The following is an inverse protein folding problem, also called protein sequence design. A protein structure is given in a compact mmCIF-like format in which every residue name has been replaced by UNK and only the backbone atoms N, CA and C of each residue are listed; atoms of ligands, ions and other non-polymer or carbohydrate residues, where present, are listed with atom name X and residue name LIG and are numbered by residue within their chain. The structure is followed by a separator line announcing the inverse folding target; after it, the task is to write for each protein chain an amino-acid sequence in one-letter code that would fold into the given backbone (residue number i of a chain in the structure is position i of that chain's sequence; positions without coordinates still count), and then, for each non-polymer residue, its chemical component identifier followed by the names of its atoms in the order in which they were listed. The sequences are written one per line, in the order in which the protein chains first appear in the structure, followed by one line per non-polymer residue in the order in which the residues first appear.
data_IF_832845846692
#
_entry.id   IF_832845846692
#
_cell.length_a   1.000
_cell.length_b   1.000
_cell.length_c   1.000
_cell.angle_alpha   90.00
_cell.angle_beta   90.00
_cell.angle_gamma   90.00
#
_symmetry.space_group_name_H-M   'P 1'
#
loop_
_entity.id
_entity.type
_entity.pdbx_description
1 polymer ?
#
# COMPACT_ATOMS: atom_id res chain seq x y z
N UNK A 1 25.92 51.52 19.04
CA UNK A 1 26.00 50.72 19.82
C UNK A 1 24.83 50.72 20.81
N UNK A 2 23.68 49.89 20.98
CA UNK A 2 23.79 48.19 19.95
C UNK A 2 21.93 48.22 19.40
N UNK A 3 22.58 48.29 17.99
CA UNK A 3 21.38 47.52 16.70
C UNK A 3 20.99 46.18 18.28
N UNK A 4 19.24 45.86 18.56
CA UNK A 4 18.63 45.00 18.93
C UNK A 4 17.57 45.22 18.25
N UNK A 5 16.92 44.56 16.88
CA UNK A 5 15.73 44.28 16.56
C UNK A 5 15.43 42.69 16.88
N UNK A 6 14.64 42.28 17.77
CA UNK A 6 13.68 41.49 17.77
C UNK A 6 12.43 41.52 17.18
N UNK A 7 11.50 41.21 16.94
CA UNK A 7 10.47 41.03 16.32
C UNK A 7 9.62 39.97 17.02
N UNK A 8 8.44 40.52 16.85
CA UNK A 8 7.32 39.75 17.64
C UNK A 8 6.85 38.24 17.40
N UNK A 9 6.16 37.86 18.54
CA UNK A 9 5.79 36.38 18.38
C UNK A 9 4.92 35.56 17.58
N UNK A 10 5.07 34.43 16.68
CA UNK A 10 4.42 33.67 16.13
C UNK A 10 3.21 32.90 16.65
N UNK A 11 1.75 33.31 17.14
CA UNK A 11 1.06 32.34 17.18
C UNK A 11 0.78 31.16 16.77
N UNK A 12 0.27 30.66 17.62
CA UNK A 12 -1.00 29.33 17.35
C UNK A 12 -0.71 27.70 17.11
N UNK A 13 -1.32 27.01 17.74
CA UNK A 13 -1.98 25.60 17.33
C UNK A 13 -2.70 25.73 16.37
N UNK A 14 -2.77 25.50 15.27
CA UNK A 14 -3.81 24.92 14.14
C UNK A 14 -2.70 24.36 13.31
N UNK A 15 -2.41 22.82 13.23
CA UNK A 15 -1.68 21.37 12.22
C UNK A 15 -2.77 20.83 13.21
N UNK A 16 -4.43 20.64 13.28
CA UNK A 16 -5.08 19.35 13.43
C UNK A 16 -5.84 19.36 12.62
N UNK A 17 -6.42 20.49 11.89
CA UNK A 17 -7.35 21.04 11.12
C UNK A 17 -6.84 20.39 9.48
N UNK A 18 -6.00 20.53 9.26
CA UNK A 18 -5.65 20.05 7.99
C UNK A 18 -5.43 18.30 7.47
N UNK A 19 -5.78 17.67 8.51
CA UNK A 19 -5.30 16.08 8.73
C UNK A 19 -6.58 15.46 8.36
N UNK A 20 -7.71 16.06 8.73
CA UNK A 20 -9.19 15.20 8.19
C UNK A 20 -9.56 15.15 6.86
N UNK A 21 -9.29 16.12 6.21
CA UNK A 21 -9.63 16.18 4.92
C UNK A 21 -9.14 15.20 3.80
N UNK A 22 -7.96 15.05 4.28
CA UNK A 22 -7.37 13.86 3.04
C UNK A 22 -8.18 12.29 3.83
N UNK A 23 -7.75 12.42 4.77
CA UNK A 23 -8.27 10.96 5.38
C UNK A 23 -9.68 10.84 4.84
N UNK A 24 -10.38 11.75 5.13
CA UNK A 24 -12.15 11.64 4.41
C UNK A 24 -12.05 11.42 2.78
N UNK A 25 -11.27 11.54 1.85
CA UNK A 25 -11.49 11.04 0.87
C UNK A 25 -10.65 9.87 0.32
N UNK A 26 -9.87 9.66 1.23
CA UNK A 26 -9.14 8.44 1.27
C UNK A 26 -10.26 6.65 1.71
N UNK A 27 -11.08 7.49 2.57
CA UNK A 27 -12.56 6.53 2.99
C UNK A 27 -13.59 6.74 1.81
N UNK A 28 -14.06 7.72 1.56
CA UNK A 28 -14.73 7.95 0.72
C UNK A 28 -14.50 6.99 -0.61
N UNK A 29 -13.18 6.73 -1.02
CA UNK A 29 -12.99 5.93 -1.80
C UNK A 29 -12.74 4.41 -1.48
N UNK A 30 -12.50 4.05 -0.14
CA UNK A 30 -12.61 2.72 0.27
C UNK A 30 -13.64 2.25 0.58
N UNK A 31 -15.28 3.01 0.12
CA UNK A 31 -16.60 2.85 1.00
C UNK A 31 -16.77 2.08 -0.63
N UNK A 32 -16.30 2.52 -1.88
CA UNK A 32 -17.07 1.69 -3.35
C UNK A 32 -16.41 0.20 -3.26
N UNK A 33 -14.85 -0.05 -2.94
CA UNK A 33 -14.30 -0.70 -3.14
C UNK A 33 -13.99 -1.65 -2.44
N UNK A 34 -14.29 -1.47 -0.96
CA UNK A 34 -14.02 -2.19 0.59
C UNK A 34 -15.25 -2.96 0.39
N UNK A 35 -16.44 -2.72 -0.03
CA UNK A 35 -17.39 -3.37 0.11
C UNK A 35 -17.81 -4.63 -0.26
N UNK A 36 -16.40 -5.32 -0.65
CA UNK A 36 -16.55 -6.76 -1.07
C UNK A 36 -15.89 -7.54 -0.56
N UNK A 37 -15.28 -7.64 0.63
CA UNK A 37 -14.99 -8.87 1.67
C UNK A 37 -15.76 -9.05 2.06
N UNK A 38 -17.01 -9.86 1.26
CA UNK A 38 -17.91 -10.91 1.52
C UNK A 38 -17.32 -11.83 2.93
N UNK A 39 -18.01 -11.35 3.63
CA UNK A 39 -17.52 -12.56 4.82
C UNK A 39 -17.48 -14.26 4.70
N UNK A 40 -17.91 -14.72 3.82
CA UNK A 40 -17.93 -16.02 2.96
C UNK A 40 -17.63 -15.90 1.22
N UNK A 41 -16.75 -15.02 1.05
CA UNK A 41 -16.58 -15.14 -0.72
C UNK A 41 -15.60 -16.70 -0.39
N UNK A 42 -15.85 -16.94 -1.96
CA UNK A 42 -15.04 -18.41 -2.44
C UNK A 42 -13.61 -18.13 -2.77
N UNK A 43 -12.80 -19.30 -2.52
CA UNK A 43 -11.60 -18.43 -2.54
C UNK A 43 -11.35 -18.14 -4.07
N UNK A 44 -12.39 -18.72 -5.30
CA UNK A 44 -12.31 -18.09 -6.45
C UNK A 44 -12.13 -16.75 -6.75
N UNK A 45 -13.51 -16.12 -6.11
CA UNK A 45 -13.90 -14.58 -6.01
C UNK A 45 -12.63 -13.85 -5.25
N UNK A 46 -12.42 -14.40 -4.46
CA UNK A 46 -11.18 -13.62 -3.58
C UNK A 46 -9.95 -13.73 -4.50
N UNK A 47 -9.37 -14.77 -5.01
CA UNK A 47 -8.17 -14.98 -5.76
C UNK A 47 -8.27 -13.70 -7.01
N UNK A 48 -9.46 -13.69 -7.88
CA UNK A 48 -10.32 -12.94 -8.52
C UNK A 48 -9.95 -11.14 -8.34
N UNK A 49 -10.39 -11.19 -7.05
CA UNK A 49 -10.55 -9.67 -7.02
C UNK A 49 -8.84 -9.23 -6.44
N UNK A 50 -8.61 -9.90 -5.82
CA UNK A 50 -6.70 -9.57 -5.17
C UNK A 50 -5.89 -9.12 -6.77
N UNK A 51 -6.29 -10.35 -7.77
CA UNK A 51 -5.70 -9.81 -9.27
C UNK A 51 -5.92 -8.48 -9.76
N UNK A 52 -7.27 -8.32 -9.44
CA UNK A 52 -7.73 -7.01 -10.01
C UNK A 52 -7.32 -5.58 -8.86
N UNK A 53 -6.81 -5.98 -7.77
CA UNK A 53 -6.23 -5.16 -6.87
C UNK A 53 -4.91 -4.96 -7.28
N UNK A 54 -4.29 -5.94 -7.84
CA UNK A 54 -2.58 -5.92 -7.82
C UNK A 54 -2.58 -4.90 -9.51
N UNK A 55 -3.65 -5.27 -10.48
CA UNK A 55 -3.82 -4.22 -11.72
C UNK A 55 -4.21 -2.78 -11.52
N UNK A 56 -4.48 -2.48 -10.69
CA UNK A 56 -5.02 -1.22 -10.05
C UNK A 56 -4.67 0.02 -9.11
N UNK A 57 -3.19 0.00 -9.11
CA UNK A 57 -2.80 0.73 -8.16
C UNK A 57 -2.25 1.90 -8.46
N UNK A 58 -1.69 3.29 -7.66
CA UNK A 58 -1.79 4.44 -8.24
C UNK A 58 -0.84 5.14 -8.67
N UNK A 59 0.57 4.15 -8.68
CA UNK A 59 1.69 4.06 -9.29
C UNK A 59 1.97 2.90 -10.54
N UNK A 60 2.53 3.39 -11.90
CA UNK A 60 2.30 2.39 -12.82
C UNK A 60 3.24 1.19 -12.41
N UNK A 61 4.97 1.70 -12.12
CA UNK A 61 5.97 0.68 -11.42
C UNK A 61 5.11 -0.36 -10.52
N UNK A 62 4.34 -0.13 -9.71
CA UNK A 62 3.76 -0.81 -8.48
C UNK A 62 2.58 -1.99 -9.57
N UNK A 63 2.14 -1.14 -10.64
CA UNK A 63 1.08 -2.26 -11.75
C UNK A 63 2.10 -3.13 -11.87
N UNK A 64 2.99 -3.08 -12.70
CA UNK A 64 3.51 -3.71 -13.16
C UNK A 64 4.42 -4.87 -12.35
N UNK A 65 4.69 -4.57 -11.35
CA UNK A 65 4.97 -5.13 -10.36
C UNK A 65 4.35 -6.25 -9.77
N UNK A 66 3.45 -5.81 -9.28
CA UNK A 66 1.93 -6.39 -8.29
C UNK A 66 1.49 -7.10 -9.59
N UNK A 67 0.74 -7.08 -10.89
CA UNK A 67 0.12 -8.03 -11.66
C UNK A 67 1.27 -8.92 -12.08
N UNK A 68 2.40 -8.94 -12.27
CA UNK A 68 3.51 -10.07 -13.10
C UNK A 68 3.57 -10.81 -11.58
N UNK A 69 3.37 -10.66 -10.45
CA UNK A 69 3.58 -11.38 -9.51
C UNK A 69 2.07 -12.15 -8.63
N UNK A 70 1.23 -11.34 -9.16
CA UNK A 70 -0.36 -12.10 -9.06
C UNK A 70 -0.53 -13.23 -9.75
N UNK A 71 -0.48 -12.77 -11.25
CA UNK A 71 -0.47 -13.95 -12.22
C UNK A 71 0.42 -15.08 -12.15
N UNK A 72 0.98 -14.97 -11.32
CA UNK A 72 2.52 -16.44 -11.39
C UNK A 72 1.86 -17.30 -10.15
N UNK A 73 1.53 -16.26 -8.71
CA UNK A 73 1.43 -16.97 -7.37
C UNK A 73 -0.18 -17.31 -6.93
N UNK A 74 -0.61 -16.10 -7.21
CA UNK A 74 -2.10 -16.19 -6.04
C UNK A 74 -3.12 -17.48 -6.62
N UNK A 75 -2.57 -18.05 -7.65
CA UNK A 75 -4.04 -19.58 -8.12
C UNK A 75 -2.81 -20.61 -6.84
N UNK A 76 -2.00 -20.16 -6.80
CA UNK A 76 -1.25 -21.66 -5.97
C UNK A 76 -1.33 -21.19 -4.30
N UNK A 77 -1.28 -19.89 -4.07
CA UNK A 77 -1.25 -19.54 -3.12
C UNK A 77 -2.27 -19.98 -1.89
N UNK A 78 -2.05 -20.21 -0.27
CA UNK A 78 -2.77 -20.83 0.55
C UNK A 78 -3.73 -19.97 1.03
N UNK A 79 -4.47 -19.86 1.88
CA UNK A 79 -5.24 -19.10 2.28
C UNK A 79 -4.54 -17.97 3.44
N UNK A 80 -3.86 -18.20 3.81
CA UNK A 80 -3.23 -17.30 5.13
C UNK A 80 -1.97 -16.81 4.15
N UNK A 81 -1.69 -17.16 3.02
CA UNK A 81 -0.85 -16.48 2.20
C UNK A 81 -1.78 -15.34 1.60
N UNK A 82 -2.71 -15.32 0.70
CA UNK A 82 -3.84 -14.65 0.21
C UNK A 82 -4.23 -13.47 0.94
N UNK A 83 -4.44 -13.81 2.27
CA UNK A 83 -4.55 -12.70 3.77
C UNK A 83 -3.39 -11.77 3.74
N UNK A 84 -2.27 -12.40 3.82
CA UNK A 84 -1.26 -11.32 4.24
C UNK A 84 -1.18 -10.79 2.79
N UNK A 85 -1.26 -11.14 1.59
CA UNK A 85 -1.09 -10.80 0.41
C UNK A 85 -2.25 -9.53 0.21
N UNK A 86 -3.44 -9.53 0.76
CA UNK A 86 -4.75 -8.75 0.92
C UNK A 86 -4.20 -7.66 1.97
N UNK A 87 -3.77 -7.63 3.33
CA UNK A 87 -3.16 -6.68 4.22
C UNK A 87 -2.09 -6.12 3.57
N UNK A 88 -1.10 -6.98 2.78
CA UNK A 88 -0.03 -6.03 2.10
C UNK A 88 -0.32 -4.91 1.27
N UNK A 89 -1.39 -5.51 0.05
CA UNK A 89 -2.13 -4.40 -1.12
C UNK A 89 -3.25 -2.89 0.09
N UNK A 90 -3.12 -2.89 0.93
CA UNK A 90 -3.80 -2.14 1.89
C UNK A 90 -2.95 -0.71 1.83
N UNK A 91 -1.54 -1.33 1.63
CA UNK A 91 -0.74 0.06 2.10
C UNK A 91 -0.50 0.87 0.79
N UNK A 92 -0.30 2.25 1.06
CA UNK A 92 0.48 2.87 0.12
C UNK A 92 1.07 2.38 -0.76
N UNK A 93 0.64 2.68 -2.30
CA UNK A 93 1.67 2.11 -3.00
C UNK A 93 3.65 2.82 -3.19
N UNK A 94 3.83 3.85 -2.77
CA UNK A 94 5.33 4.71 -2.69
C UNK A 94 5.78 3.58 -1.87
N UNK A 95 4.79 3.46 -0.38
CA UNK A 95 5.46 3.02 0.60
C UNK A 95 6.10 1.42 0.25
N UNK A 96 5.42 0.73 -0.44
CA UNK A 96 5.02 -0.82 -1.29
C UNK A 96 6.33 -0.73 -1.92
N UNK A 97 6.64 0.54 -3.03
CA UNK A 97 7.49 0.74 -3.74
C UNK A 97 8.93 0.68 -3.22
N UNK A 98 9.17 1.15 -2.25
CA UNK A 98 10.13 1.48 -1.16
C UNK A 98 10.30 0.14 -0.66
N UNK A 99 9.72 -0.62 -0.23
CA UNK A 99 9.64 -2.17 0.07
C UNK A 99 10.40 -3.29 -0.60
N UNK A 100 9.94 -3.19 -1.32
CA UNK A 100 10.04 -4.20 -2.95
C UNK A 100 11.69 -3.69 -3.42
N UNK A 101 11.51 -2.34 -3.69
CA UNK A 101 12.85 -2.07 -4.20
C UNK A 101 14.06 -2.10 -3.13
N UNK A 102 13.81 -2.55 -2.04
CA UNK A 102 14.86 -2.24 -0.79
C UNK A 102 15.54 -0.34 -0.22
N UNK A 103 14.70 0.26 -0.43
CA UNK A 103 15.07 1.83 -0.54
C UNK A 103 15.01 1.72 1.07
N UNK A 104 13.50 0.95 1.30
CA UNK A 104 12.94 0.78 3.25
C UNK A 104 12.88 -0.44 3.59
N UNK A 105 13.11 -0.60 4.85
CA UNK A 105 12.31 -1.83 5.30
C UNK A 105 11.39 -1.92 5.78
N UNK A 106 10.21 -3.04 5.43
CA UNK A 106 9.07 -2.91 5.39
C UNK A 106 8.89 -3.48 7.05
N UNK A 107 7.42 -3.30 7.50
CA UNK A 107 7.25 -3.14 8.79
C UNK A 107 6.97 -4.71 8.90
N UNK A 108 7.22 -5.29 10.17
CA UNK A 108 7.63 -6.98 10.31
C UNK A 108 6.39 -7.68 9.74
N UNK A 109 4.91 -6.82 9.92
CA UNK A 109 3.92 -7.95 9.73
C UNK A 109 4.23 -8.17 7.81
N UNK A 110 4.55 -7.14 6.98
CA UNK A 110 4.39 -7.50 5.57
C UNK A 110 6.07 -8.14 5.09
N UNK A 111 6.61 -7.88 5.89
CA UNK A 111 8.49 -8.48 5.47
C UNK A 111 8.47 -9.86 4.58
N UNK A 112 7.83 -10.94 5.21
CA UNK A 112 7.93 -12.27 4.66
C UNK A 112 7.17 -11.98 2.77
N UNK A 113 5.80 -10.87 2.94
CA UNK A 113 5.10 -11.18 1.77
C UNK A 113 6.03 -10.22 0.62
N UNK A 114 6.47 -8.71 0.97
CA UNK A 114 7.15 -8.30 0.30
C UNK A 114 8.72 -8.86 -0.48
N UNK A 115 9.33 -9.15 0.93
CA UNK A 115 10.36 -10.40 0.06
C UNK A 115 10.38 -11.39 -0.82
N UNK A 116 8.84 -12.07 -0.64
CA UNK A 116 8.27 -12.63 -2.16
C UNK A 116 8.12 -11.85 -2.81
N UNK A 117 7.42 -10.56 -3.14
CA UNK A 117 7.28 -9.70 -4.53
C UNK A 117 8.48 -9.56 -4.98
N UNK A 118 9.63 -8.73 -4.10
CA UNK A 118 10.91 -8.43 -4.65
C UNK A 118 11.55 -9.28 -5.31
N UNK A 119 11.43 -10.90 -4.82
CA UNK A 119 12.47 -12.44 -5.45
C UNK A 119 12.11 -12.12 -6.61
N UNK A 120 10.72 -11.73 -6.93
CA UNK A 120 10.35 -12.01 -8.01
C UNK A 120 10.50 -11.35 -9.06
N UNK A 121 9.87 -9.52 -8.68
CA UNK A 121 11.28 -8.52 -9.55
C UNK A 121 11.95 -9.08 -9.82
N UNK A 122 12.73 -9.05 -8.86
CA UNK A 122 14.24 -9.41 -9.29
C UNK A 122 14.54 -10.54 -10.92
N UNK A 123 13.86 -11.77 -10.31
CA UNK A 123 13.63 -12.65 -11.29
C UNK A 123 13.31 -12.44 -12.83
N UNK A 124 12.49 -11.65 -13.02
CA UNK A 124 11.47 -11.68 -13.84
C UNK A 124 12.48 -10.10 -14.63
N UNK A 125 13.59 -9.81 -14.39
CA UNK A 125 14.01 -8.44 -15.20
C UNK A 125 15.69 -9.16 -15.31
N UNK A 126 15.80 -9.99 -15.13
CA UNK A 126 17.40 -11.00 -15.57
C UNK A 126 17.28 -11.72 -16.86
#
# INVERSE_FOLDING_TARGET
MSDQVKPTPATSAASKAATNAVQDAAHARALHEGSYRAENESRDTRVRRLKLRSMRRGIKEMDIILDAFAKAHLDKMTEDDLAAYDAMLSENDQDLYQWVTGQVSPPEAHEAMVRRVAAHAGASGA
#
